data_IF_474130544862
#
_entry.id   IF_474130544862
#
_cell.length_a   1.000
_cell.length_b   1.000
_cell.length_c   1.000
_cell.angle_alpha   90.00
_cell.angle_beta   90.00
_cell.angle_gamma   90.00
#
_symmetry.space_group_name_H-M   'P 1'
#
loop_
_entity.id
_entity.type
_entity.pdbx_description
1 polymer ?
#
# COMPACT_ATOMS: atom_id res chain seq x y z
N UNK A 1 103.81 -17.66 -18.34
CA UNK A 1 102.44 -18.16 -17.83
C UNK A 1 101.71 -16.55 -16.88
N UNK A 2 100.92 -16.39 -17.60
CA UNK A 2 100.22 -14.86 -16.80
C UNK A 2 98.99 -15.30 -16.65
N UNK A 3 99.22 -15.73 -14.85
CA UNK A 3 97.98 -15.46 -13.86
C UNK A 3 97.01 -14.68 -13.63
N UNK A 4 95.73 -14.59 -14.90
CA UNK A 4 94.60 -13.87 -14.79
C UNK A 4 94.33 -14.25 -13.23
N UNK A 5 94.61 -13.49 -12.52
CA UNK A 5 94.20 -13.35 -11.04
C UNK A 5 92.38 -12.37 -11.09
N UNK A 6 91.61 -13.43 -11.08
CA UNK A 6 90.30 -12.68 -11.05
C UNK A 6 89.83 -11.99 -9.88
N UNK A 7 89.70 -10.63 -9.39
CA UNK A 7 89.14 -10.54 -8.34
C UNK A 7 88.18 -10.99 -7.41
N UNK A 8 88.11 -11.53 -6.28
CA UNK A 8 87.18 -11.97 -5.53
C UNK A 8 85.85 -11.63 -5.46
N UNK A 9 85.93 -10.19 -6.10
CA UNK A 9 84.93 -9.49 -5.99
C UNK A 9 83.70 -9.40 -6.73
N UNK A 10 84.39 -10.25 -8.17
CA UNK A 10 84.18 -10.27 -10.05
C UNK A 10 83.18 -12.24 -9.30
N UNK A 11 83.83 -12.49 -8.71
CA UNK A 11 83.30 -14.18 -8.39
C UNK A 11 82.46 -13.99 -7.52
N UNK A 12 82.18 -13.15 -6.59
CA UNK A 12 81.20 -13.10 -5.62
C UNK A 12 79.81 -12.62 -6.32
N UNK A 13 80.07 -11.54 -7.09
CA UNK A 13 78.95 -10.89 -7.96
C UNK A 13 78.35 -11.85 -8.90
N UNK A 14 79.28 -13.12 -9.28
CA UNK A 14 79.10 -14.07 -9.99
C UNK A 14 77.89 -15.20 -9.44
N UNK A 15 78.41 -15.73 -8.40
CA UNK A 15 77.61 -16.25 -7.53
C UNK A 15 76.40 -15.85 -7.18
N UNK A 16 76.72 -14.63 -6.67
CA UNK A 16 74.92 -14.13 -6.15
C UNK A 16 73.97 -14.36 -7.28
N UNK A 17 74.63 -13.73 -8.94
CA UNK A 17 73.31 -13.66 -9.86
C UNK A 17 73.42 -15.47 -10.59
N UNK A 18 74.78 -16.45 -10.22
CA UNK A 18 74.29 -17.68 -10.81
C UNK A 18 72.97 -18.06 -9.41
N UNK A 19 73.03 -18.02 -8.51
CA UNK A 19 72.04 -17.85 -7.62
C UNK A 19 70.77 -17.65 -7.63
N UNK A 20 70.81 -16.14 -7.64
CA UNK A 20 69.77 -15.92 -8.37
C UNK A 20 68.69 -16.15 -9.59
N UNK A 21 69.29 -16.80 -10.82
CA UNK A 21 69.28 -17.49 -12.04
C UNK A 21 68.72 -18.74 -11.69
N UNK A 22 69.40 -19.07 -10.66
CA UNK A 22 69.27 -20.85 -10.31
C UNK A 22 67.69 -20.69 -10.11
N UNK A 23 67.68 -20.34 -9.01
CA UNK A 23 66.32 -19.81 -8.01
C UNK A 23 65.26 -19.54 -9.18
N UNK A 24 65.74 -18.69 -9.88
CA UNK A 24 64.43 -18.43 -11.40
C UNK A 24 64.19 -19.47 -11.82
N UNK A 25 65.11 -20.29 -12.18
CA UNK A 25 65.03 -21.64 -12.83
C UNK A 25 64.40 -22.48 -12.20
N UNK A 26 64.63 -22.85 -11.03
CA UNK A 26 63.63 -23.80 -10.59
C UNK A 26 62.01 -23.31 -10.04
N UNK A 27 62.03 -22.17 -9.71
CA UNK A 27 60.68 -21.53 -10.45
C UNK A 27 59.87 -21.79 -11.37
N UNK A 28 60.34 -21.49 -12.49
CA UNK A 28 59.86 -21.62 -13.46
C UNK A 28 60.17 -23.40 -13.90
N UNK A 29 60.76 -23.98 -13.73
CA UNK A 29 60.53 -25.61 -13.92
C UNK A 29 59.57 -25.91 -13.09
N UNK A 30 59.19 -25.73 -12.05
CA UNK A 30 58.03 -25.88 -11.21
C UNK A 30 56.85 -25.45 -11.99
N UNK A 31 56.68 -24.11 -12.63
CA UNK A 31 55.36 -24.08 -13.16
C UNK A 31 55.28 -25.13 -14.38
N UNK A 32 56.56 -25.05 -14.99
CA UNK A 32 56.31 -26.06 -16.34
C UNK A 32 55.84 -27.34 -16.02
N UNK A 33 56.25 -28.05 -15.10
CA UNK A 33 56.01 -29.45 -14.32
C UNK A 33 54.82 -29.66 -14.70
N UNK A 34 53.98 -28.30 -13.32
CA UNK A 34 52.72 -28.07 -12.95
C UNK A 34 51.68 -27.86 -14.05
N UNK A 35 52.16 -27.21 -15.24
CA UNK A 35 51.67 -27.27 -16.11
C UNK A 35 50.99 -28.67 -17.05
N UNK A 36 52.41 -29.33 -17.01
CA UNK A 36 52.63 -30.10 -17.60
C UNK A 36 51.78 -31.89 -17.15
N UNK A 37 51.52 -31.65 -15.87
CA UNK A 37 50.63 -32.40 -15.20
C UNK A 37 49.53 -32.32 -15.67
N UNK A 38 48.50 -30.92 -15.07
CA UNK A 38 47.98 -30.22 -15.28
C UNK A 38 47.00 -30.70 -16.97
N UNK A 39 47.68 -30.69 -17.18
CA UNK A 39 47.47 -30.82 -19.25
C UNK A 39 47.31 -32.64 -19.14
N UNK A 40 48.39 -33.03 -18.51
CA UNK A 40 48.19 -34.50 -18.96
C UNK A 40 47.11 -34.53 -18.16
N UNK A 41 46.41 -34.31 -16.95
CA UNK A 41 45.09 -34.85 -15.92
C UNK A 41 43.89 -34.18 -16.71
N UNK A 42 44.29 -32.91 -17.32
CA UNK A 42 42.47 -32.40 -17.96
C UNK A 42 42.29 -32.88 -19.73
N UNK A 43 43.29 -33.51 -20.20
CA UNK A 43 43.45 -34.45 -21.57
C UNK A 43 42.38 -35.62 -21.53
N UNK A 44 42.74 -36.44 -20.65
CA UNK A 44 41.68 -37.73 -20.18
C UNK A 44 39.94 -37.31 -20.03
N UNK A 45 39.77 -35.77 -18.81
CA UNK A 45 38.39 -35.61 -18.54
C UNK A 45 38.15 -34.87 -20.00
N UNK A 46 38.52 -34.05 -20.76
CA UNK A 46 38.26 -33.44 -22.00
C UNK A 46 38.04 -34.71 -22.97
N UNK A 47 38.50 -35.41 -23.32
CA UNK A 47 38.29 -36.79 -24.00
C UNK A 47 36.93 -37.91 -23.45
N UNK A 48 36.84 -37.68 -21.91
CA UNK A 48 35.77 -38.27 -21.69
C UNK A 48 34.45 -37.46 -21.80
N UNK A 49 34.49 -36.09 -21.75
CA UNK A 49 33.31 -35.26 -21.76
C UNK A 49 32.79 -35.09 -23.30
N UNK A 50 34.06 -35.10 -23.92
CA UNK A 50 33.59 -35.20 -25.55
C UNK A 50 32.94 -36.57 -25.89
N UNK A 51 33.21 -37.86 -25.27
CA UNK A 51 32.60 -39.11 -25.34
C UNK A 51 31.14 -38.94 -25.39
N UNK A 52 31.26 -38.94 -23.67
CA UNK A 52 29.55 -38.46 -23.23
C UNK A 52 28.61 -37.74 -23.66
N UNK A 53 29.00 -36.63 -24.11
CA UNK A 53 28.32 -35.94 -25.15
C UNK A 53 28.23 -36.28 -26.30
N UNK A 54 29.39 -37.44 -26.83
CA UNK A 54 28.47 -37.72 -28.66
C UNK A 54 27.15 -39.00 -27.96
N UNK A 55 27.42 -39.52 -27.30
CA UNK A 55 26.49 -40.78 -26.95
C UNK A 55 25.49 -40.55 -25.99
N UNK A 56 25.43 -38.89 -25.05
CA UNK A 56 23.94 -38.30 -24.86
C UNK A 56 23.32 -37.73 -26.20
N UNK A 57 24.49 -37.19 -27.22
CA UNK A 57 23.91 -36.30 -28.19
C UNK A 57 23.24 -37.31 -29.36
N UNK A 58 23.22 -38.64 -29.72
CA UNK A 58 23.05 -39.71 -30.12
C UNK A 58 21.73 -40.01 -29.65
N UNK A 59 21.47 -39.96 -28.51
CA UNK A 59 20.35 -40.09 -27.98
C UNK A 59 19.21 -39.16 -28.30
N UNK A 60 19.54 -38.08 -28.27
CA UNK A 60 18.61 -36.51 -28.72
C UNK A 60 18.13 -36.57 -29.94
N UNK A 61 18.87 -37.52 -31.05
CA UNK A 61 18.41 -37.74 -32.53
C UNK A 61 18.95 -36.69 -33.36
N UNK A 62 18.97 -36.41 -34.73
CA UNK A 62 19.70 -35.84 -35.88
C UNK A 62 19.96 -34.34 -35.49
N UNK A 63 18.92 -33.62 -34.67
CA UNK A 63 18.84 -32.19 -34.72
C UNK A 63 19.85 -31.33 -34.09
N UNK A 64 20.75 -32.46 -33.01
CA UNK A 64 22.14 -31.61 -32.64
C UNK A 64 23.42 -32.53 -33.01
N UNK A 65 23.96 -31.59 -33.98
CA UNK A 65 25.42 -31.76 -33.67
C UNK A 65 26.38 -31.53 -33.38
N UNK A 66 27.97 -32.31 -33.59
CA UNK A 66 28.70 -31.81 -32.60
C UNK A 66 29.02 -30.53 -33.07
N UNK A 67 28.52 -29.26 -34.49
CA UNK A 67 29.15 -28.93 -34.83
C UNK A 67 28.46 -27.90 -34.22
N UNK A 68 27.10 -27.75 -33.61
CA UNK A 68 26.56 -27.01 -33.10
C UNK A 68 27.55 -26.45 -32.18
N UNK A 69 27.68 -27.12 -31.06
CA UNK A 69 28.14 -27.44 -29.75
C UNK A 69 29.63 -26.28 -30.01
N UNK A 70 30.36 -26.46 -31.40
CA UNK A 70 31.53 -25.82 -31.64
C UNK A 70 31.03 -23.99 -32.19
N UNK A 71 29.74 -24.16 -32.61
CA UNK A 71 29.37 -22.98 -33.48
C UNK A 71 28.59 -22.32 -31.97
N UNK A 72 27.93 -23.02 -30.80
CA UNK A 72 27.60 -22.44 -29.84
C UNK A 72 29.08 -22.14 -29.05
N UNK A 73 29.85 -22.73 -29.06
CA UNK A 73 30.90 -21.84 -27.97
C UNK A 73 31.54 -20.85 -28.79
N UNK A 74 31.70 -21.39 -29.89
CA UNK A 74 32.72 -19.82 -30.75
C UNK A 74 31.31 -18.69 -30.62
N UNK A 75 29.90 -18.88 -30.78
CA UNK A 75 29.16 -17.79 -30.75
C UNK A 75 29.22 -16.79 -29.44
N UNK A 76 29.48 -18.32 -27.81
CA UNK A 76 29.70 -17.14 -26.83
C UNK A 76 30.59 -16.75 -26.56
N UNK A 77 31.70 -17.25 -27.44
CA UNK A 77 33.07 -16.20 -27.47
C UNK A 77 33.43 -15.35 -27.82
N UNK A 78 32.71 -15.13 -29.21
CA UNK A 78 32.18 -13.98 -29.73
C UNK A 78 31.22 -12.96 -29.49
N UNK A 79 30.09 -13.45 -28.93
CA UNK A 79 29.43 -12.23 -28.38
C UNK A 79 30.05 -12.21 -26.42
N UNK A 80 31.05 -12.12 -26.18
CA UNK A 80 31.42 -12.11 -24.74
C UNK A 80 31.14 -10.79 -24.38
N UNK A 81 30.92 -9.99 -25.18
CA UNK A 81 30.03 -8.41 -24.77
C UNK A 81 28.45 -8.89 -24.25
N UNK A 82 27.75 -9.52 -24.80
CA UNK A 82 26.11 -9.97 -24.46
C UNK A 82 26.40 -10.99 -23.43
N UNK A 83 27.35 -11.39 -23.22
CA UNK A 83 27.49 -12.06 -21.66
C UNK A 83 28.12 -10.94 -20.48
N UNK A 84 28.82 -10.62 -20.82
CA UNK A 84 29.29 -9.58 -19.80
C UNK A 84 27.93 -8.62 -19.51
N UNK A 85 27.28 -8.01 -20.49
CA UNK A 85 25.76 -6.90 -20.41
C UNK A 85 25.17 -8.09 -19.39
N UNK A 86 24.50 -8.98 -19.87
CA UNK A 86 23.69 -9.74 -19.40
C UNK A 86 23.97 -10.17 -17.79
N UNK A 87 25.29 -10.46 -17.74
CA UNK A 87 25.91 -10.55 -16.20
C UNK A 87 26.41 -9.22 -15.35
N UNK A 88 25.81 -8.00 -15.85
CA UNK A 88 26.47 -6.57 -15.35
C UNK A 88 24.24 -6.20 -14.88
N UNK A 89 23.47 -6.88 -15.84
CA UNK A 89 22.00 -6.53 -15.66
C UNK A 89 21.52 -7.53 -14.48
N UNK A 90 22.23 -8.58 -14.45
CA UNK A 90 22.30 -9.98 -13.39
C UNK A 90 22.36 -8.88 -11.49
N UNK A 91 23.74 -8.28 -11.70
CA UNK A 91 24.14 -7.95 -11.04
C UNK A 91 23.38 -6.17 -10.13
N UNK A 92 22.89 -5.64 -10.91
CA UNK A 92 21.82 -4.98 -10.77
C UNK A 92 20.57 -5.11 -10.72
N UNK A 93 20.13 -5.85 -10.79
CA UNK A 93 19.14 -6.94 -10.41
C UNK A 93 18.93 -7.30 -9.18
N UNK A 94 20.13 -8.29 -9.13
CA UNK A 94 20.39 -8.17 -7.03
C UNK A 94 20.72 -6.86 -6.51
N UNK A 95 21.35 -6.36 -6.53
CA UNK A 95 21.54 -4.88 -6.13
C UNK A 95 19.99 -4.06 -5.93
N UNK A 96 19.36 -4.46 -6.71
CA UNK A 96 18.13 -4.13 -6.57
C UNK A 96 17.36 -4.83 -5.72
N UNK A 97 17.27 -5.80 -5.39
CA UNK A 97 16.29 -7.27 -4.55
C UNK A 97 17.08 -6.68 -3.21
N UNK A 98 18.32 -6.53 -2.93
CA UNK A 98 19.16 -6.07 -1.83
C UNK A 98 19.01 -4.65 -1.20
N UNK A 99 18.50 -4.25 -1.85
CA UNK A 99 18.00 -2.48 -1.34
C UNK A 99 16.82 -2.47 -1.33
N UNK A 100 15.87 -3.10 -2.04
CA UNK A 100 14.36 -3.16 -1.90
C UNK A 100 13.96 -3.86 -0.50
N UNK A 101 14.65 -5.36 -0.62
CA UNK A 101 14.61 -5.70 0.86
C UNK A 101 14.89 -5.13 2.06
N UNK A 102 16.19 -4.26 2.14
CA UNK A 102 15.97 -3.48 3.20
C UNK A 102 15.60 -2.02 3.63
N UNK A 103 15.27 -1.42 2.36
CA UNK A 103 14.29 -0.54 2.20
C UNK A 103 12.74 -0.75 2.31
N UNK A 104 12.36 -2.38 1.76
CA UNK A 104 10.97 -2.71 2.24
C UNK A 104 10.82 -3.19 3.68
N UNK A 105 11.60 -3.70 4.22
CA UNK A 105 11.75 -3.79 5.74
C UNK A 105 11.09 -2.36 6.56
N UNK A 106 11.93 -0.89 6.29
CA UNK A 106 11.79 -0.15 6.88
C UNK A 106 10.18 0.64 6.65
N UNK A 107 10.09 0.57 5.01
CA UNK A 107 8.77 1.18 4.89
C UNK A 107 7.42 0.09 5.22
N UNK A 108 8.02 -1.40 5.39
CA UNK A 108 7.14 -2.15 6.05
C UNK A 108 6.49 -1.32 7.68
N UNK A 109 7.75 -1.91 8.60
CA UNK A 109 7.56 -1.07 9.89
C UNK A 109 7.24 0.70 10.23
N UNK A 110 7.58 1.57 8.79
CA UNK A 110 6.89 2.88 8.85
C UNK A 110 4.99 2.84 8.90
N UNK A 111 4.97 1.60 7.58
CA UNK A 111 3.41 1.52 7.59
C UNK A 111 2.42 0.34 8.70
N UNK A 112 3.14 -0.47 8.70
CA UNK A 112 2.42 -1.03 10.36
C UNK A 112 2.28 -0.13 11.52
N UNK A 113 3.41 0.46 11.89
CA UNK A 113 3.03 1.74 12.94
C UNK A 113 2.15 2.49 12.27
N UNK A 114 1.77 3.23 11.55
CA UNK A 114 1.36 3.86 11.17
C UNK A 114 -0.24 3.80 11.09
N UNK A 115 -0.97 1.71 11.03
CA UNK A 115 -1.84 1.49 10.68
C UNK A 115 -2.19 1.27 12.09
N UNK A 116 -0.95 0.95 12.92
CA UNK A 116 -1.37 0.83 14.38
C UNK A 116 -1.93 2.50 15.17
N UNK A 117 -0.86 3.13 15.03
CA UNK A 117 -1.77 4.51 15.33
C UNK A 117 -2.90 4.76 14.79
N UNK A 118 -3.57 4.37 13.70
CA UNK A 118 -4.81 4.49 13.00
C UNK A 118 -6.20 3.37 14.04
N UNK A 119 -5.55 2.11 13.99
CA UNK A 119 -6.15 1.46 14.65
C UNK A 119 -6.20 2.52 16.12
N UNK A 120 -5.26 2.61 16.99
CA UNK A 120 -5.64 3.41 18.30
C UNK A 120 -6.07 4.18 18.65
N UNK A 121 -6.33 5.39 17.33
CA UNK A 121 -6.84 6.38 17.37
C UNK A 121 -8.27 6.07 16.58
N UNK A 122 -9.03 5.26 16.42
CA UNK A 122 -10.36 4.70 16.29
C UNK A 122 -10.30 4.73 14.90
N UNK A 123 -9.88 5.27 14.04
CA UNK A 123 -9.98 5.38 12.49
C UNK A 123 -10.91 3.64 11.74
N UNK A 124 -9.85 2.88 12.50
CA UNK A 124 -10.73 1.64 11.45
C UNK A 124 -12.41 1.05 12.16
N UNK A 125 -12.69 1.45 13.89
CA UNK A 125 -13.84 1.38 14.26
C UNK A 125 -14.91 2.22 13.41
N UNK A 126 -14.07 3.63 13.66
CA UNK A 126 -15.00 4.73 13.07
C UNK A 126 -15.28 4.59 11.52
N UNK A 127 -14.44 3.84 10.18
CA UNK A 127 -14.56 3.85 8.82
C UNK A 127 -15.48 2.26 9.37
N UNK A 128 -15.58 1.31 10.01
CA UNK A 128 -16.24 0.22 9.88
C UNK A 128 -17.84 0.04 10.22
N UNK A 129 -18.31 1.09 11.44
CA UNK A 129 -19.44 1.53 11.93
C UNK A 129 -19.63 2.74 10.68
N UNK A 130 -19.33 3.64 9.97
CA UNK A 130 -19.55 4.35 9.20
C UNK A 130 -20.18 3.59 7.88
N UNK A 131 -19.01 2.49 6.93
CA UNK A 131 -19.91 1.46 6.44
C UNK A 131 -21.28 0.83 6.37
N UNK A 132 -20.86 0.53 8.03
CA UNK A 132 -22.84 -0.08 8.68
C UNK A 132 -23.78 0.91 7.96
N UNK A 133 -23.18 1.70 8.39
CA UNK A 133 -24.54 3.44 8.21
C UNK A 133 -24.89 3.60 6.68
N UNK A 134 -23.66 3.77 6.03
CA UNK A 134 -24.03 3.45 4.47
C UNK A 134 -24.64 2.22 3.89
N UNK A 135 -24.60 0.98 4.44
CA UNK A 135 -25.34 -0.05 4.31
C UNK A 135 -26.96 -0.30 4.64
N UNK A 136 -26.69 0.32 5.16
CA UNK A 136 -28.01 0.39 5.77
C UNK A 136 -29.19 1.42 4.96
N UNK A 137 -28.16 2.74 4.45
CA UNK A 137 -29.04 3.94 3.57
C UNK A 137 -29.49 3.01 2.49
N UNK A 138 -28.52 2.12 1.58
CA UNK A 138 -28.51 1.83 0.45
C UNK A 138 -29.41 0.48 0.26
N UNK A 139 -29.57 0.00 1.56
CA UNK A 139 -30.37 -0.92 1.80
C UNK A 139 -31.93 -0.55 2.37
N UNK A 140 -31.93 0.59 2.78
CA UNK A 140 -33.24 1.42 2.91
C UNK A 140 -34.03 1.99 2.01
N UNK A 141 -33.17 2.73 1.30
CA UNK A 141 -32.90 4.10 0.34
C UNK A 141 -32.24 3.94 -0.83
N UNK A 142 -33.13 3.72 -2.20
CA UNK A 142 -32.67 3.52 -2.83
C UNK A 142 -31.62 4.94 -3.48
N UNK A 143 -31.15 4.82 -5.05
CA UNK A 143 -29.93 5.55 -4.96
C UNK A 143 -31.20 6.78 -5.30
N UNK A 144 -32.47 6.83 -6.14
CA UNK A 144 -33.45 8.05 -6.11
C UNK A 144 -33.67 8.64 -5.20
N UNK A 145 -33.88 7.99 -3.78
CA UNK A 145 -34.39 8.45 -2.40
C UNK A 145 -33.28 9.53 -2.09
N UNK A 146 -31.92 8.81 -2.28
CA UNK A 146 -30.50 9.80 -1.95
C UNK A 146 -30.47 10.89 -2.37
N UNK A 147 -30.67 10.71 -4.24
CA UNK A 147 -31.36 11.95 -4.54
C UNK A 147 -32.29 13.15 -4.51
N UNK A 148 -33.28 12.78 -4.26
CA UNK A 148 -34.38 13.27 -3.39
C UNK A 148 -34.16 14.07 -2.47
N UNK A 149 -33.29 13.52 -1.40
CA UNK A 149 -32.67 13.58 0.16
C UNK A 149 -32.00 15.09 -0.65
N UNK A 150 -30.81 14.63 -1.15
CA UNK A 150 -29.73 15.56 -1.85
C UNK A 150 -30.40 16.98 -2.00
N UNK A 151 -31.41 16.58 -2.90
CA UNK A 151 -32.00 18.05 -3.59
C UNK A 151 -32.42 18.76 -2.37
N UNK A 152 -33.05 18.24 -1.93
CA UNK A 152 -34.09 18.80 -0.41
C UNK A 152 -33.35 19.10 1.07
N UNK A 153 -31.99 18.77 0.96
CA UNK A 153 -31.20 18.86 2.52
C UNK A 153 -31.09 20.12 2.96
N UNK A 154 -30.83 21.14 2.06
CA UNK A 154 -30.93 22.50 2.70
C UNK A 154 -32.17 22.69 3.08
N UNK A 155 -33.52 22.61 2.56
CA UNK A 155 -34.71 22.82 3.08
C UNK A 155 -35.14 22.08 4.82
N UNK A 156 -34.27 20.72 4.75
CA UNK A 156 -34.45 19.52 5.59
C UNK A 156 -33.57 20.53 6.82
N UNK A 157 -32.17 20.82 6.09
CA UNK A 157 -31.37 21.61 7.63
C UNK A 157 -32.16 22.94 8.08
N UNK A 158 -32.51 23.76 7.31
CA UNK A 158 -33.43 24.87 7.61
C UNK A 158 -34.60 24.97 8.51
N UNK A 159 -35.84 23.67 8.28
CA UNK A 159 -36.59 23.11 9.04
C UNK A 159 -36.29 22.94 10.41
N UNK A 160 -34.88 21.52 10.60
CA UNK A 160 -34.73 21.63 11.52
C UNK A 160 -34.07 22.64 12.45
N UNK A 161 -33.37 23.73 11.65
CA UNK A 161 -32.64 25.11 12.10
C UNK A 161 -34.05 25.25 12.52
N UNK A 162 -34.89 25.34 12.36
CA UNK A 162 -36.09 26.53 12.63
C UNK A 162 -36.90 25.45 13.73
N UNK A 163 -37.07 24.68 13.90
CA UNK A 163 -37.61 23.94 15.20
C UNK A 163 -36.70 23.61 16.44
N UNK A 164 -35.29 23.84 15.99
CA UNK A 164 -34.47 24.29 17.23
C UNK A 164 -34.14 25.35 17.55
N UNK A 165 -35.24 26.55 16.85
CA UNK A 165 -35.33 27.59 17.17
C UNK A 165 -35.09 27.93 19.23
N UNK A 166 -35.17 28.89 19.84
CA UNK A 166 -35.22 29.07 21.64
C UNK A 166 -36.89 29.24 21.20
N UNK A 167 -38.02 29.56 20.77
CA UNK A 167 -38.74 30.12 20.70
C UNK A 167 -40.25 29.05 20.47
N UNK A 168 -39.38 28.14 19.74
CA UNK A 168 -40.13 26.88 19.66
C UNK A 168 -40.23 25.44 20.65
N UNK A 169 -38.70 25.57 20.88
CA UNK A 169 -38.55 24.97 21.82
C UNK A 169 -39.18 25.17 23.53
N UNK A 170 -39.34 26.54 23.47
CA UNK A 170 -40.17 27.06 24.83
C UNK A 170 -41.79 26.51 24.77
N UNK A 171 -41.95 26.44 23.83
CA UNK A 171 -43.08 26.13 23.33
C UNK A 171 -43.64 24.75 23.81
N UNK A 172 -42.84 23.83 23.38
CA UNK A 172 -42.80 22.47 23.13
C UNK A 172 -42.48 22.35 24.77
N UNK A 173 -41.70 22.69 25.35
CA UNK A 173 -40.99 22.67 26.99
C UNK A 173 -42.84 22.91 27.79
N UNK A 174 -43.25 24.21 27.61
CA UNK A 174 -44.30 24.39 28.34
C UNK A 174 -45.15 23.66 28.01
N UNK A 175 -45.63 22.90 26.65
CA UNK A 175 -46.75 22.00 26.36
C UNK A 175 -46.75 20.59 27.05
N UNK A 176 -45.26 20.65 27.12
CA UNK A 176 -44.37 18.62 28.27
C UNK A 176 -45.01 18.82 29.66
N UNK A 177 -44.98 20.22 30.07
CA UNK A 177 -45.05 20.76 31.75
C UNK A 177 -45.98 20.56 32.15
N UNK A 178 -46.95 21.14 30.96
CA UNK A 178 -48.56 21.53 31.52
C UNK A 178 -48.93 19.83 31.14
N UNK A 179 -48.80 18.94 30.46
CA UNK A 179 -49.25 17.47 30.64
C UNK A 179 -48.55 16.71 31.73
N UNK A 180 -47.20 16.98 32.35
CA UNK A 180 -46.72 16.27 33.42
C UNK A 180 -47.38 16.45 34.83
N UNK A 181 -47.91 18.02 35.55
CA UNK A 181 -48.15 18.46 36.02
C UNK A 181 -50.09 17.94 36.22
N UNK A 182 -50.19 16.58 37.20
CA UNK A 182 -50.92 15.81 37.32
C UNK A 182 -52.63 17.23 37.68
N UNK A 183 -53.54 16.68 36.82
CA UNK A 183 -54.47 17.81 37.48
C UNK A 183 -54.65 17.55 39.08
N UNK A 184 -54.49 18.76 39.89
CA UNK A 184 -54.15 18.76 41.57
C UNK A 184 -56.23 18.34 42.22
N UNK A 185 -56.89 18.29 40.83
CA UNK A 185 -58.56 18.41 41.37
C UNK A 185 -59.14 17.23 40.34
N UNK A 186 -59.14 16.14 40.84
CA UNK A 186 -59.73 15.00 40.77
C UNK A 186 -61.67 15.55 41.19
N UNK A 187 -61.45 16.43 40.91
CA UNK A 187 -63.46 17.34 41.30
C UNK A 187 -63.82 17.18 39.91
N UNK A 188 -65.33 16.48 39.92
CA UNK A 188 -65.96 16.75 38.42
C UNK A 188 -65.87 18.53 37.96
N UNK A 189 -65.47 18.72 37.27
CA UNK A 189 -65.60 19.69 36.75
C UNK A 189 -66.68 20.07 36.14
N UNK A 190 -67.06 21.03 36.54
CA UNK A 190 -68.76 21.35 36.23
C UNK A 190 -69.04 22.41 35.06
N UNK A 191 -70.02 22.39 34.10
CA UNK A 191 -70.22 22.63 32.79
C UNK A 191 -70.78 24.24 33.07
N UNK A 192 -70.91 25.09 34.42
CA UNK A 192 -70.35 26.16 34.38
C UNK A 192 -69.10 27.10 34.94
N UNK A 193 -68.50 26.05 35.44
CA UNK A 193 -66.84 26.12 35.30
C UNK A 193 -66.21 26.35 33.94
N UNK A 194 -66.02 25.49 33.03
CA UNK A 194 -65.52 25.58 32.13
C UNK A 194 -66.32 26.29 31.58
N UNK A 195 -67.48 27.35 31.38
CA UNK A 195 -68.07 28.32 30.90
C UNK A 195 -67.29 29.76 30.96
N UNK A 196 -67.25 29.44 32.48
CA UNK A 196 -66.28 30.81 33.02
C UNK A 196 -64.87 30.61 32.65
N UNK A 197 -64.15 29.29 32.93
CA UNK A 197 -62.64 29.22 32.37
C UNK A 197 -62.99 29.73 30.73
N UNK A 198 -63.52 29.81 29.89
CA UNK A 198 -63.56 30.10 28.81
C UNK A 198 -63.33 31.45 28.54
N UNK A 199 -64.17 32.38 29.10
CA UNK A 199 -63.71 34.09 29.43
C UNK A 199 -62.54 34.13 30.17
N UNK A 200 -61.49 33.04 30.49
CA UNK A 200 -60.28 33.88 31.17
C UNK A 200 -59.39 34.48 30.28
N UNK A 201 -58.88 35.89 30.74
CA UNK A 201 -58.06 36.27 29.81
C UNK A 201 -56.93 35.61 28.94
N UNK A 202 -55.79 34.45 29.86
CA UNK A 202 -55.35 33.22 28.92
C UNK A 202 -55.92 32.29 27.91
N UNK A 203 -56.91 32.20 28.02
CA UNK A 203 -57.70 30.92 27.34
C UNK A 203 -58.17 31.82 26.39
N UNK A 204 -58.56 32.77 26.08
CA UNK A 204 -58.66 33.80 25.08
C UNK A 204 -58.01 34.39 24.28
N UNK A 205 -56.51 34.14 24.98
CA UNK A 205 -55.34 34.24 24.08
C UNK A 205 -54.65 33.05 23.53
N UNK A 206 -54.80 32.01 23.82
CA UNK A 206 -54.77 30.93 23.26
C UNK A 206 -55.34 30.48 22.20
N UNK A 207 -56.85 30.70 22.78
CA UNK A 207 -57.19 30.52 21.38
C UNK A 207 -57.47 31.56 20.08
N UNK A 208 -56.90 32.50 20.23
CA UNK A 208 -56.85 33.61 19.18
C UNK A 208 -55.09 33.27 18.72
N UNK A 209 -54.10 33.09 19.84
CA UNK A 209 -53.07 32.37 18.79
C UNK A 209 -53.27 30.92 17.96
N UNK A 210 -54.63 29.94 18.53
CA UNK A 210 -54.80 28.63 17.76
C UNK A 210 -55.33 28.96 16.42
N UNK A 211 -56.41 30.28 16.41
CA UNK A 211 -57.30 30.55 15.16
C UNK A 211 -56.22 31.36 14.30
N UNK A 212 -54.75 32.33 14.72
CA UNK A 212 -54.26 32.82 14.24
C UNK A 212 -53.17 31.75 12.80
N UNK A 213 -52.72 30.63 14.06
CA UNK A 213 -51.93 29.59 13.48
C UNK A 213 -52.88 28.74 12.10
N UNK A 214 -53.75 28.53 12.89
CA UNK A 214 -54.94 28.17 11.47
C UNK A 214 -55.38 29.12 10.30
N UNK A 215 -55.00 30.25 10.48
CA UNK A 215 -55.06 30.89 9.43
C UNK A 215 -53.85 30.94 8.29
N UNK A 216 -52.52 30.82 9.42
CA UNK A 216 -51.16 30.48 9.03
C UNK A 216 -51.41 29.20 7.99
N UNK A 217 -51.79 28.18 8.33
CA UNK A 217 -51.97 26.89 7.95
C UNK A 217 -53.07 27.07 6.57
N UNK A 218 -53.88 27.87 6.79
CA UNK A 218 -55.00 28.17 4.95
C UNK A 218 -54.26 28.73 4.18
N UNK A 219 -53.15 29.93 4.28
CA UNK A 219 -52.30 30.85 3.83
C UNK A 219 -51.36 29.80 2.91
N UNK A 220 -51.54 29.00 2.03
CA UNK A 220 -50.30 28.19 1.22
C UNK A 220 -49.96 29.25 0.38
N UNK A 221 -48.32 28.49 0.07
CA UNK A 221 -48.04 29.46 -0.68
C UNK A 221 -48.38 29.22 -2.49
N UNK A 222 -49.47 29.01 -2.72
CA UNK A 222 -49.89 28.33 -3.72
C UNK A 222 -51.11 29.14 -4.40
N UNK A 223 -51.50 30.57 -3.56
CA UNK A 223 -52.60 30.53 -4.33
C UNK A 223 -52.32 31.89 -5.67
N UNK A 224 -52.48 31.03 -7.00
CA UNK A 224 -52.30 32.11 -8.06
C UNK A 224 -52.55 33.62 -7.51
N UNK A 225 -52.27 34.65 -8.35
CA UNK A 225 -53.33 36.31 -7.94
C UNK A 225 -54.07 35.93 -8.62
N UNK A 226 -55.19 36.36 -8.47
CA UNK A 226 -56.33 36.68 -8.80
C UNK A 226 -56.30 37.99 -9.85
N UNK A 227 -56.56 37.44 -11.08
CA UNK A 227 -56.40 38.72 -11.87
C UNK A 227 -57.72 39.79 -11.33
#
# INVERSE_FOLDING_TARGET
MTTVTIPAEELELLHSKLDFLTEQMEEQRKQRQAFEELKQDMIPIGNQLIKLSIDELAEIGNEFQLEDLFFLLKRMLRNTNLIMEMMDRAEAAMDFADEAEILGKQVFATTVQKLDEFERAGYFQFATEGMKITDRIVTEFSVEDVQALGDNIVTILRTVRNMTQPDIMAYANNAVDAIREEPTDNGNVSTIQLLRELSDPKVRQGMSRMLQMMKAFADQPNDPPLN
#
